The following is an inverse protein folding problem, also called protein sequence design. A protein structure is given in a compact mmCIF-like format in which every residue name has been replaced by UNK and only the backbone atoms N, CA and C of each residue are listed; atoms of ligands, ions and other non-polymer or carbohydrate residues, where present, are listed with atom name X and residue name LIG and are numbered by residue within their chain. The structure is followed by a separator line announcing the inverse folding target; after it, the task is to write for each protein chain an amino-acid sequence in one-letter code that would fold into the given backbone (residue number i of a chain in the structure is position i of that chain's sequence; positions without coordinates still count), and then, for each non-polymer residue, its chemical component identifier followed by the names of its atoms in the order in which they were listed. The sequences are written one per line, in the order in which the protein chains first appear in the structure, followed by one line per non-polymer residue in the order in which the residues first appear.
data_IF_357084460008
#
_entry.id   IF_357084460008
#
_cell.length_a   1.000
_cell.length_b   1.000
_cell.length_c   1.000
_cell.angle_alpha   90.00
_cell.angle_beta   90.00
_cell.angle_gamma   90.00
#
_symmetry.space_group_name_H-M   'P 1'
#
loop_
_entity.id
_entity.type
_entity.pdbx_description
1 polymer ?
#
# COMPACT_ATOMS: atom_id res chain seq x y z
N UNK A 1 -9.99 10.19 -20.64
CA UNK A 1 -10.28 9.70 -19.18
C UNK A 1 -8.65 10.15 -18.68
N UNK A 2 -9.36 10.49 -17.17
CA UNK A 2 -7.82 10.59 -16.09
C UNK A 2 -6.76 10.04 -16.57
N UNK A 3 -5.60 9.92 -16.29
CA UNK A 3 -4.61 9.43 -16.61
C UNK A 3 -4.55 8.44 -15.14
N UNK A 4 -4.32 7.22 -15.38
CA UNK A 4 -3.78 6.19 -14.18
C UNK A 4 -2.57 6.72 -13.57
N UNK A 5 -2.81 6.48 -12.48
CA UNK A 5 -1.12 7.03 -11.33
C UNK A 5 -0.24 5.39 -11.09
N UNK A 6 0.67 5.67 -11.31
CA UNK A 6 1.62 4.50 -11.14
C UNK A 6 2.07 4.33 -9.82
N UNK A 7 1.56 3.34 -8.96
CA UNK A 7 1.90 3.91 -7.55
C UNK A 7 3.34 2.35 -7.68
N UNK A 8 4.43 2.53 -7.18
CA UNK A 8 5.69 1.94 -6.76
C UNK A 8 5.21 0.76 -5.74
N UNK A 9 4.85 -0.60 -5.33
CA UNK A 9 4.49 -1.35 -4.74
C UNK A 9 6.08 -1.54 -3.28
N UNK A 10 6.46 -0.91 -2.65
CA UNK A 10 6.79 -1.09 -1.43
C UNK A 10 7.81 -1.05 -2.18
N UNK A 11 8.13 0.57 -2.65
CA UNK A 11 9.11 1.22 -3.60
C UNK A 11 9.79 0.12 -4.87
N UNK A 12 10.72 0.23 -5.19
CA UNK A 12 11.03 -0.29 -6.24
C UNK A 12 11.72 -1.64 -5.85
N UNK A 13 10.81 -2.00 -5.66
CA UNK A 13 11.05 -3.90 -4.77
C UNK A 13 12.00 -4.77 -5.97
N UNK A 14 11.84 -4.44 -6.91
CA UNK A 14 12.56 -5.35 -7.70
C UNK A 14 14.03 -4.98 -7.69
N UNK A 15 14.51 -3.92 -7.32
CA UNK A 15 15.51 -3.28 -7.77
C UNK A 15 16.46 -3.18 -6.78
N UNK A 16 15.80 -2.73 -4.80
CA UNK A 16 16.08 -3.04 -3.58
C UNK A 16 15.17 -3.58 -2.31
N UNK A 17 15.55 -3.79 -1.45
CA UNK A 17 14.52 -4.58 -0.48
C UNK A 17 13.48 -4.12 -0.31
N UNK A 18 12.37 -4.49 -0.63
CA UNK A 18 11.19 -3.86 -0.10
C UNK A 18 10.70 -3.05 1.10
N UNK A 19 10.35 -1.81 1.37
CA UNK A 19 9.83 -1.23 2.39
C UNK A 19 10.83 -0.39 3.49
N UNK A 20 12.26 -0.52 2.61
CA UNK A 20 13.31 0.63 2.92
C UNK A 20 13.46 1.43 2.10
N UNK A 21 14.45 2.59 2.71
CA UNK A 21 14.69 3.53 2.07
C UNK A 21 15.59 3.31 0.97
N UNK A 22 16.31 2.62 0.56
CA UNK A 22 16.71 2.07 -0.64
C UNK A 22 15.64 1.65 -1.67
N UNK A 23 14.53 1.43 -1.44
CA UNK A 23 13.64 0.89 -2.18
C UNK A 23 12.84 2.44 -2.99
N UNK A 24 12.70 3.07 -1.72
CA UNK A 24 11.83 4.35 -1.95
C UNK A 24 12.45 5.36 -3.03
N UNK A 25 14.19 5.62 -2.50
CA UNK A 25 14.39 6.17 -2.86
C UNK A 25 14.88 5.81 -4.31
N UNK A 26 15.15 4.22 -4.85
CA UNK A 26 15.16 4.05 -6.46
C UNK A 26 13.83 4.35 -6.70
N UNK A 27 12.47 3.77 -6.45
CA UNK A 27 11.27 4.46 -7.28
C UNK A 27 11.17 5.66 -7.24
N UNK A 28 11.29 6.76 -6.72
CA UNK A 28 11.39 8.41 -6.98
C UNK A 28 12.45 8.52 -8.28
N UNK A 29 14.02 7.77 -8.58
CA UNK A 29 14.46 7.80 -9.53
C UNK A 29 13.45 8.02 -11.14
N UNK A 30 12.32 7.30 -10.67
CA UNK A 30 11.64 7.25 -12.22
C UNK A 30 10.36 8.35 -11.38
N UNK A 31 9.50 8.79 -12.90
CA UNK A 31 8.63 9.87 -12.92
C UNK A 31 7.20 9.11 -13.04
N UNK A 32 7.27 8.12 -11.06
CA UNK A 32 6.46 7.68 -10.13
C UNK A 32 5.35 8.55 -9.94
N UNK A 33 3.89 8.13 -9.35
CA UNK A 33 3.57 9.02 -9.15
C UNK A 33 3.18 9.07 -7.72
N UNK A 34 3.27 7.56 -7.13
CA UNK A 34 3.49 7.31 -5.67
C UNK A 34 3.97 6.17 -5.44
N UNK A 35 3.76 5.82 -3.92
CA UNK A 35 4.55 4.67 -3.46
C UNK A 35 3.16 4.01 -2.57
N UNK A 36 3.01 2.70 -2.70
CA UNK A 36 2.43 2.03 -1.56
C UNK A 36 3.65 1.61 -0.83
N UNK A 37 3.03 0.87 0.46
CA UNK A 37 3.63 0.65 1.65
C UNK A 37 2.87 0.17 3.27
N UNK A 38 2.90 -1.01 3.83
CA UNK A 38 2.67 -1.13 4.35
C UNK A 38 3.02 -0.87 6.24
N UNK A 39 2.03 -0.54 7.27
CA UNK A 39 2.36 -0.64 8.65
C UNK A 39 1.94 -1.68 9.39
N UNK A 40 2.73 -2.31 10.17
CA UNK A 40 2.60 -2.91 11.42
C UNK A 40 2.77 -1.75 12.99
N UNK A 41 2.44 -2.70 13.89
CA UNK A 41 3.39 -2.06 15.19
C UNK A 41 4.58 -2.92 15.89
N UNK A 42 5.52 -2.60 16.25
CA UNK A 42 6.83 -2.73 17.14
C UNK A 42 6.21 -3.32 18.17
N UNK A 43 6.77 -3.93 19.34
CA UNK A 43 6.39 -4.26 20.68
C UNK A 43 6.09 -2.82 21.22
N UNK A 44 6.58 -1.84 21.39
CA UNK A 44 6.60 -0.56 21.87
C UNK A 44 5.82 0.34 20.75
N UNK A 45 5.14 -0.24 20.37
CA UNK A 45 3.92 0.19 20.01
C UNK A 45 4.03 1.79 18.39
N UNK A 46 5.34 1.76 17.85
CA UNK A 46 5.92 2.48 16.97
C UNK A 46 5.36 1.77 15.42
N UNK A 47 5.21 2.24 14.64
CA UNK A 47 4.58 2.59 13.14
C UNK A 47 5.84 2.33 12.60
N UNK A 48 5.89 0.95 11.92
CA UNK A 48 7.32 0.41 11.12
C UNK A 48 6.62 -0.03 9.83
N UNK A 49 7.58 0.00 9.03
CA UNK A 49 7.46 -0.20 7.73
C UNK A 49 7.57 -1.93 7.36
N UNK A 50 6.74 -2.88 7.63
CA UNK A 50 6.85 -4.38 6.95
C UNK A 50 5.80 -4.80 6.65
N UNK A 51 5.85 -5.86 5.48
CA UNK A 51 4.76 -6.79 4.79
C UNK A 51 4.40 -7.80 5.57
N UNK A 52 5.65 -8.86 5.64
CA UNK A 52 5.65 -9.99 6.03
C UNK A 52 4.53 -10.37 7.35
N UNK A 53 4.14 -11.78 7.47
CA UNK A 53 3.55 -12.38 8.90
C UNK A 53 5.41 -12.21 9.88
N UNK A 54 6.07 -13.04 9.53
CA UNK A 54 7.09 -13.64 9.90
C UNK A 54 8.24 -12.25 9.35
N UNK A 55 9.34 -12.07 10.41
CA UNK A 55 10.80 -11.64 10.60
C UNK A 55 12.11 -12.19 9.52
N UNK A 56 11.22 -13.54 8.01
CA UNK A 56 11.92 -14.46 7.41
C UNK A 56 12.57 -13.68 6.60
N UNK A 57 12.53 -12.71 5.85
CA UNK A 57 14.13 -11.99 5.49
C UNK A 57 14.98 -11.22 6.35
N UNK A 58 14.81 -11.22 7.62
CA UNK A 58 15.59 -11.02 8.55
C UNK A 58 16.41 -11.58 9.08
N UNK A 59 15.94 -13.15 8.75
CA UNK A 59 16.71 -14.02 8.97
C UNK A 59 15.94 -14.89 10.64
N UNK A 60 14.94 -14.38 10.68
CA UNK A 60 14.16 -14.63 11.93
C UNK A 60 12.45 -15.43 11.49
N UNK A 61 12.74 -16.55 10.86
CA UNK A 61 11.83 -17.06 10.07
C UNK A 61 10.66 -17.37 10.92
N UNK A 62 10.27 -17.26 12.87
CA UNK A 62 9.57 -17.63 13.10
C UNK A 62 8.86 -16.24 14.58
N UNK A 63 9.35 -15.33 14.12
CA UNK A 63 9.49 -14.11 15.00
C UNK A 63 8.41 -13.14 14.06
N UNK A 64 7.70 -12.16 14.68
CA UNK A 64 6.86 -11.28 14.53
C UNK A 64 7.40 -10.00 14.30
N UNK A 65 7.00 -8.59 14.11
CA UNK A 65 7.54 -7.63 14.01
C UNK A 65 7.44 -7.19 15.69
N UNK A 66 6.38 -7.37 16.16
CA UNK A 66 5.84 -7.47 17.58
C UNK A 66 6.56 -8.04 19.05
N UNK A 67 7.22 -8.88 18.23
CA UNK A 67 8.24 -9.91 19.45
C UNK A 67 9.52 -8.47 19.58
N UNK A 68 9.98 -7.63 19.29
CA UNK A 68 10.13 -6.56 19.65
C UNK A 68 10.17 -5.06 19.68
N UNK A 69 11.17 -4.59 20.33
CA UNK A 69 10.78 -3.04 20.01
C UNK A 69 12.08 -2.55 19.20
N UNK A 70 11.52 -0.79 18.86
CA UNK A 70 11.58 -0.48 17.58
C UNK A 70 13.48 -0.28 17.88
N UNK A 71 13.81 -0.16 18.57
CA UNK A 71 15.32 0.46 18.70
C UNK A 71 16.03 -1.61 18.61
N UNK A 72 15.71 -2.23 18.64
CA UNK A 72 15.77 -3.57 18.41
C UNK A 72 15.86 -3.90 16.88
N UNK A 73 15.02 -3.42 15.97
CA UNK A 73 14.43 -3.52 14.83
C UNK A 73 14.91 -2.64 13.99
N UNK A 74 15.84 -1.62 14.32
CA UNK A 74 16.67 -0.66 13.54
C UNK A 74 18.21 -1.33 13.73
N UNK A 75 18.00 -2.39 14.38
CA UNK A 75 19.64 -2.61 14.52
C UNK A 75 20.12 -4.22 13.92
N UNK A 76 18.53 -4.58 13.17
CA UNK A 76 18.78 -5.82 12.61
C UNK A 76 19.07 -5.10 10.94
N UNK A 77 18.95 -6.17 9.94
CA UNK A 77 19.43 -5.93 8.63
C UNK A 77 18.11 -6.41 7.80
N UNK A 78 17.27 -5.41 7.57
CA UNK A 78 16.21 -5.66 6.81
C UNK A 78 16.71 -5.87 4.89
N UNK A 79 17.63 -5.36 4.84
CA UNK A 79 18.01 -5.29 3.27
C UNK A 79 18.81 -7.05 2.84
N UNK A 80 19.33 -7.56 4.01
CA UNK A 80 19.93 -8.88 3.76
C UNK A 80 19.65 -10.28 2.82
N UNK A 81 18.28 -10.08 2.67
CA UNK A 81 16.94 -10.95 2.12
C UNK A 81 17.40 -10.70 0.46
N UNK A 82 17.82 -9.21 -0.19
CA UNK A 82 17.89 -8.79 -1.15
C UNK A 82 18.97 -9.12 -1.91
N UNK A 83 20.09 -9.06 -1.56
CA UNK A 83 21.34 -9.18 -2.31
C UNK A 83 22.80 -9.42 -1.17
N UNK A 84 23.35 -10.25 -1.07
CA UNK A 84 24.90 -10.40 -0.69
C UNK A 84 25.31 -8.81 -0.62
N UNK A 85 25.30 -8.15 -1.30
CA UNK A 85 25.87 -6.93 -1.28
C UNK A 85 25.24 -5.63 -0.99
N UNK A 86 23.88 -5.95 -0.74
CA UNK A 86 23.22 -4.75 -0.47
C UNK A 86 23.80 -4.00 1.02
N UNK A 87 24.04 -2.88 1.40
CA UNK A 87 24.43 -1.92 2.32
C UNK A 87 22.99 -2.68 3.21
N UNK A 88 23.42 -2.82 4.47
CA UNK A 88 22.72 -2.67 5.56
C UNK A 88 21.32 -1.51 5.91
N UNK A 89 20.41 -2.07 5.99
CA UNK A 89 19.22 -0.93 6.59
C UNK A 89 18.63 -1.76 7.51
N UNK A 90 18.28 -0.86 8.56
CA UNK A 90 17.07 -1.15 10.22
C UNK A 90 15.74 -0.97 9.20
N UNK A 91 14.69 -1.47 10.04
CA UNK A 91 13.42 -0.86 9.67
C UNK A 91 13.35 0.61 9.70
N UNK A 92 12.66 0.85 8.51
CA UNK A 92 11.81 2.27 8.60
C UNK A 92 10.82 2.28 9.69
N UNK A 93 10.55 3.53 10.04
CA UNK A 93 9.47 3.86 10.94
C UNK A 93 8.31 4.52 10.08
N UNK A 94 7.55 4.64 10.02
CA UNK A 94 6.31 5.88 9.15
C UNK A 94 6.27 6.91 9.82
N UNK A 95 6.99 7.16 10.56
CA UNK A 95 7.30 8.96 11.16
C UNK A 95 8.52 9.23 10.19
N UNK A 96 9.54 8.19 10.15
CA UNK A 96 10.34 8.73 8.71
C UNK A 96 10.17 8.80 7.81
N UNK A 97 9.22 7.85 7.03
CA UNK A 97 9.27 7.49 5.84
C UNK A 97 8.24 9.05 5.49
N UNK A 98 7.19 9.50 6.26
CA UNK A 98 6.68 10.42 6.09
C UNK A 98 7.54 11.45 5.74
N UNK A 99 8.29 11.86 7.12
CA UNK A 99 9.05 12.86 6.65
C UNK A 99 10.39 13.12 5.71
N UNK A 100 10.33 12.23 4.98
CA UNK A 100 11.17 12.06 3.78
C UNK A 100 9.97 11.98 2.37
N UNK A 101 8.90 11.25 2.19
CA UNK A 101 8.44 10.96 0.99
C UNK A 101 6.98 11.69 0.86
N UNK A 102 6.20 12.04 1.57
CA UNK A 102 4.94 12.61 2.27
C UNK A 102 4.98 13.94 0.99
N UNK A 103 5.85 14.84 0.88
CA UNK A 103 6.01 15.97 -0.12
C UNK A 103 6.47 15.68 -1.67
N UNK A 104 6.84 14.34 -1.77
CA UNK A 104 7.70 13.89 -3.13
C UNK A 104 6.70 13.68 -4.42
N UNK A 105 5.75 12.30 -3.76
CA UNK A 105 4.55 11.56 -4.06
C UNK A 105 3.36 11.48 -3.25
N UNK A 106 2.53 10.81 -4.57
CA UNK A 106 1.31 10.04 -3.52
C UNK A 106 1.61 9.01 -2.68
N UNK A 107 0.93 8.53 -1.54
CA UNK A 107 1.68 7.81 -0.22
C UNK A 107 -0.10 6.62 -0.36
N UNK A 108 0.04 5.35 -0.83
CA UNK A 108 -1.19 4.84 0.04
C UNK A 108 -0.29 3.70 1.22
N UNK A 109 -0.85 3.70 2.42
CA UNK A 109 -0.65 3.25 3.26
C UNK A 109 -1.24 2.03 3.51
N UNK A 110 -1.08 0.78 3.69
CA UNK A 110 -1.61 -0.17 4.10
C UNK A 110 -1.58 -0.53 5.26
N UNK A 111 -2.84 -0.60 6.34
CA UNK A 111 -2.51 -1.05 7.53
C UNK A 111 -2.70 -2.35 7.97
N UNK A 112 -1.35 -2.98 8.36
CA UNK A 112 -1.91 -4.75 8.14
C UNK A 112 -2.57 -4.96 9.53
N UNK A 113 -3.33 -5.78 9.41
CA UNK A 113 -4.14 -6.75 10.62
C UNK A 113 -3.61 -8.08 10.60
N UNK A 114 -3.75 -8.78 11.66
CA UNK A 114 -2.72 -9.85 11.87
C UNK A 114 -3.64 -10.77 13.03
N UNK A 115 -3.94 -11.92 12.67
CA UNK A 115 -4.62 -12.83 13.22
C UNK A 115 -3.86 -13.25 14.93
N UNK A 116 -3.20 -12.93 14.88
CA UNK A 116 -2.76 -13.00 16.60
C UNK A 116 -3.09 -11.72 17.28
N UNK A 117 -3.24 -10.41 16.74
CA UNK A 117 -3.25 -9.06 17.26
C UNK A 117 -4.82 -9.30 17.99
N UNK A 118 -4.88 -8.47 18.53
CA UNK A 118 -6.10 -8.06 19.18
C UNK A 118 -6.99 -7.10 18.63
N UNK A 119 -8.13 -7.20 18.68
CA UNK A 119 -8.97 -5.96 17.99
C UNK A 119 -9.15 -4.42 18.83
N UNK A 120 -8.09 -4.14 20.15
CA UNK A 120 -7.53 -3.28 20.58
C UNK A 120 -5.93 -2.93 20.05
N UNK A 121 -5.21 -3.64 19.57
CA UNK A 121 -3.95 -3.55 18.84
C UNK A 121 -4.37 -3.24 17.57
N UNK A 122 -5.26 -3.62 16.78
CA UNK A 122 -5.37 -2.94 15.44
C UNK A 122 -5.90 -1.77 15.30
N UNK A 123 -7.07 -1.53 16.64
CA UNK A 123 -7.49 0.16 16.95
C UNK A 123 -6.53 1.12 17.00
N UNK A 124 -4.89 0.85 17.78
CA UNK A 124 -4.13 1.81 18.09
C UNK A 124 -3.37 1.56 17.03
N UNK A 125 -2.80 0.66 15.78
CA UNK A 125 -2.19 0.91 14.87
C UNK A 125 -3.32 1.67 14.25
N UNK A 126 -4.49 1.96 13.48
CA UNK A 126 -5.19 2.49 12.68
C UNK A 126 -4.82 4.28 13.71
N UNK A 127 -5.08 4.20 14.84
CA UNK A 127 -4.59 5.94 15.35
C UNK A 127 -3.50 6.35 15.33
N UNK A 128 -2.34 5.43 15.35
CA UNK A 128 -0.83 5.92 15.66
C UNK A 128 -0.86 5.97 13.86
N UNK A 129 -0.88 5.41 13.32
CA UNK A 129 -1.12 5.69 11.67
C UNK A 129 -1.87 7.07 11.18
N UNK A 130 -2.80 7.12 11.31
CA UNK A 130 -3.54 8.74 11.39
C UNK A 130 -2.85 9.58 11.91
N UNK A 131 -2.77 9.68 13.06
CA UNK A 131 -2.42 10.33 13.30
C UNK A 131 -0.47 10.75 13.35
N UNK A 132 0.24 10.24 12.76
CA UNK A 132 1.45 10.17 11.84
C UNK A 132 1.12 11.37 10.40
N UNK A 133 -0.19 10.65 9.94
CA UNK A 133 -0.23 11.14 8.38
C UNK A 133 -1.06 12.57 8.80
N UNK A 134 -1.24 12.91 9.88
CA UNK A 134 -2.03 13.94 10.67
C UNK A 134 -3.48 14.07 9.41
N UNK A 135 -4.09 15.73 9.20
CA UNK A 135 -5.17 15.97 8.26
C UNK A 135 -5.18 15.42 6.97
N UNK A 136 -6.00 15.60 6.35
CA UNK A 136 -5.63 15.07 5.17
C UNK A 136 -5.96 16.02 3.93
N UNK A 137 -4.92 15.29 3.04
CA UNK A 137 -4.87 16.91 2.47
C UNK A 137 -5.32 16.43 0.89
N UNK A 138 -6.40 16.49 1.10
CA UNK A 138 -6.78 15.78 -0.44
C UNK A 138 -6.81 14.27 -0.39
N UNK A 139 -6.55 13.50 -1.37
CA UNK A 139 -6.13 12.46 -1.40
C UNK A 139 -4.79 11.94 -1.85
N UNK A 140 -3.40 13.11 -1.48
CA UNK A 140 -2.51 12.77 -1.59
C UNK A 140 -1.61 11.87 -0.83
N UNK A 141 -2.41 11.47 0.38
CA UNK A 141 -2.23 10.60 1.28
C UNK A 141 -3.61 9.54 1.15
N UNK A 142 -3.52 8.41 1.10
CA UNK A 142 -5.01 7.52 1.83
C UNK A 142 -3.96 6.46 2.60
N UNK A 143 -5.38 6.05 2.90
CA UNK A 143 -4.68 4.58 3.87
C UNK A 143 -5.72 3.40 3.48
N UNK A 144 -5.13 2.57 3.42
CA UNK A 144 -5.83 0.92 2.73
C UNK A 144 -6.03 -0.14 4.40
N UNK A 145 -6.61 -1.12 3.90
CA UNK A 145 -6.54 -2.34 4.49
C UNK A 145 -7.57 -3.45 3.89
N UNK A 146 -7.00 -4.65 4.29
CA UNK A 146 -7.57 -6.07 4.03
C UNK A 146 -9.08 -6.12 5.20
N UNK A 147 -8.92 -5.61 6.24
CA UNK A 147 -9.49 -5.60 7.36
C UNK A 147 -10.62 -4.28 7.68
N UNK A 148 -11.97 -5.02 7.10
CA UNK A 148 -13.11 -3.48 7.05
C UNK A 148 -13.57 -3.16 8.34
N UNK A 149 -13.85 -3.74 9.38
CA UNK A 149 -13.44 -2.95 10.61
C UNK A 149 -12.35 -2.26 11.08
N UNK A 150 -11.05 -2.40 10.81
CA UNK A 150 -10.56 -1.49 11.45
C UNK A 150 -10.43 0.03 9.97
N UNK A 151 -10.89 0.12 9.12
CA UNK A 151 -11.32 0.65 8.16
C UNK A 151 -12.75 1.78 8.71
N UNK A 152 -13.76 1.06 9.23
CA UNK A 152 -15.30 1.35 9.94
C UNK A 152 -14.26 1.67 11.25
N UNK A 153 -13.22 1.90 11.95
CA UNK A 153 -12.98 2.45 12.99
C UNK A 153 -11.83 3.84 12.83
N UNK A 154 -11.34 3.47 11.67
CA UNK A 154 -10.51 4.80 10.95
C UNK A 154 -11.22 5.71 10.53
N UNK A 155 -12.81 5.58 9.96
CA UNK A 155 -13.68 6.53 9.64
C UNK A 155 -14.64 7.17 11.08
N UNK A 156 -14.61 6.62 12.29
CA UNK A 156 -14.95 6.92 13.29
C UNK A 156 -13.77 7.85 13.59
N UNK A 157 -12.38 7.46 14.05
CA UNK A 157 -11.59 8.06 14.75
C UNK A 157 -11.25 9.26 13.85
N UNK A 158 -11.52 9.11 12.72
CA UNK A 158 -10.60 10.39 12.14
C UNK A 158 -11.87 10.27 10.81
N UNK A 159 -13.30 11.04 10.73
CA UNK A 159 -14.15 10.97 9.09
C UNK A 159 -13.62 12.02 8.11
N UNK A 160 -13.79 11.55 7.27
CA UNK A 160 -13.23 12.07 5.62
C UNK A 160 -12.09 11.62 5.29
N UNK A 161 -11.25 11.31 6.27
CA UNK A 161 -9.64 10.97 5.85
C UNK A 161 -10.08 9.83 4.76
N UNK A 162 -9.64 9.65 3.56
CA UNK A 162 -9.34 8.85 2.43
C UNK A 162 -8.96 7.25 2.35
N UNK A 163 -10.21 6.40 2.44
CA UNK A 163 -9.86 5.12 2.81
C UNK A 163 -9.89 4.01 1.85
N UNK A 164 -9.38 2.79 1.74
CA UNK A 164 -9.51 2.32 0.26
C UNK A 164 -9.54 1.04 1.39
N UNK A 165 -10.42 0.20 0.59
CA UNK A 165 -10.48 -1.33 1.17
C UNK A 165 -10.12 -1.90 -0.12
N UNK A 166 -8.77 -3.16 0.65
CA UNK A 166 -8.18 -4.13 -0.23
C UNK A 166 -8.52 -4.90 -0.11
N UNK A 167 -9.41 -5.90 -1.55
CA UNK A 167 -9.72 -7.22 -1.31
C UNK A 167 -8.88 -8.40 -1.95
N UNK A 168 -9.35 -9.41 -1.22
CA UNK A 168 -8.60 -10.62 -1.71
C UNK A 168 -8.83 -11.47 -2.36
N UNK A 169 -8.06 -11.98 -3.40
CA UNK A 169 -8.23 -12.86 -4.37
C UNK A 169 -9.67 -13.55 -4.40
N UNK A 170 -10.52 -13.95 -3.21
CA UNK A 170 -11.16 -15.00 -2.71
C UNK A 170 -12.62 -14.44 -2.75
N UNK A 171 -12.43 -12.97 -2.50
CA UNK A 171 -13.65 -11.66 -3.07
C UNK A 171 -13.86 -11.52 -4.24
N UNK A 172 -15.51 -11.48 -4.55
CA UNK A 172 -16.44 -11.58 -5.46
C UNK A 172 -16.70 -10.19 -5.65
N UNK A 173 -17.40 -9.92 -7.16
CA UNK A 173 -18.30 -8.73 -7.66
C UNK A 173 -19.61 -8.79 -6.28
N UNK A 174 -20.07 -9.75 -5.75
CA UNK A 174 -21.05 -9.62 -4.77
C UNK A 174 -20.56 -8.81 -3.25
N UNK A 175 -19.19 -8.97 -3.08
CA UNK A 175 -18.65 -8.83 -2.00
C UNK A 175 -18.15 -7.16 -2.25
N UNK A 176 -17.95 -6.89 -3.57
CA UNK A 176 -18.18 -5.87 -3.84
C UNK A 176 -19.07 -4.40 -3.84
N UNK A 177 -19.99 -5.17 -3.99
CA UNK A 177 -21.46 -4.50 -4.12
C UNK A 177 -22.10 -4.20 -2.62
N UNK A 178 -21.74 -5.37 -1.58
CA UNK A 178 -22.01 -5.28 -0.30
C UNK A 178 -21.73 -4.01 -0.12
N UNK A 179 -19.80 -4.27 0.40
CA UNK A 179 -19.09 -3.04 0.62
C UNK A 179 -18.99 -1.63 0.49
N UNK A 180 -19.78 -1.16 -0.93
CA UNK A 180 -19.93 -0.24 -1.45
C UNK A 180 -21.79 0.45 -1.29
N UNK A 181 -22.32 -0.50 -0.71
CA UNK A 181 -23.70 -0.26 -0.17
C UNK A 181 -23.91 -0.04 1.52
N UNK A 182 -23.42 -0.98 2.17
CA UNK A 182 -22.74 -0.82 3.72
C UNK A 182 -21.89 -0.03 4.50
N UNK A 183 -21.22 0.69 2.96
CA UNK A 183 -19.57 1.66 3.61
C UNK A 183 -19.37 2.75 3.10
N UNK A 184 -20.60 3.03 2.95
CA UNK A 184 -20.70 4.74 2.16
C UNK A 184 -19.25 5.44 1.96
N UNK A 185 -18.13 5.80 3.69
CA UNK A 185 -17.57 6.55 3.34
C UNK A 185 -15.90 5.79 2.74
N UNK A 186 -16.09 4.41 2.48
CA UNK A 186 -14.99 4.30 1.14
C UNK A 186 -14.70 5.25 0.11
N UNK A 187 -13.25 5.57 0.21
CA UNK A 187 -12.70 6.26 -0.80
C UNK A 187 -12.89 5.35 -2.11
N UNK A 188 -12.11 4.38 -2.30
CA UNK A 188 -12.34 3.15 -2.94
C UNK A 188 -12.48 1.97 -2.61
N UNK A 189 -11.85 0.67 -3.68
CA UNK A 189 -11.44 -0.77 -3.58
C UNK A 189 -10.12 -0.80 -4.18
N UNK A 190 -8.86 -1.12 -3.61
CA UNK A 190 -8.24 -2.23 -4.35
C UNK A 190 -8.04 -3.36 -4.27
N UNK A 191 -8.40 -3.88 -6.11
CA UNK A 191 -8.52 -5.21 -6.34
C UNK A 191 -7.26 -5.84 -6.78
N UNK A 192 -7.53 -6.64 -6.32
CA UNK A 192 -6.20 -8.31 -7.32
C UNK A 192 -6.47 -7.94 -8.49
N UNK A 193 -5.38 -7.76 -9.30
CA UNK A 193 -5.49 -7.71 -11.00
C UNK A 193 -6.59 -8.83 -11.36
N UNK A 194 -6.29 -10.20 -10.77
CA UNK A 194 -6.92 -10.91 -11.54
C UNK A 194 -8.06 -10.45 -11.28
N UNK A 195 -8.60 -10.10 -10.68
CA UNK A 195 -10.39 -9.89 -10.51
C UNK A 195 -10.86 -8.95 -11.06
N UNK A 196 -9.93 -7.85 -11.39
CA UNK A 196 -10.06 -7.03 -12.22
C UNK A 196 -10.82 -6.87 -13.64
N UNK A 197 -12.23 -6.63 -13.95
CA UNK A 197 -12.95 -6.44 -15.26
C UNK A 197 -13.86 -5.37 -15.69
N UNK A 198 -14.61 -5.18 -16.54
CA UNK A 198 -15.34 -4.39 -16.67
C UNK A 198 -16.72 -4.02 -16.38
N UNK A 199 -17.09 -5.28 -15.44
CA UNK A 199 -18.25 -5.13 -14.79
C UNK A 199 -18.01 -4.98 -13.47
N UNK A 200 -16.66 -4.97 -12.74
CA UNK A 200 -16.71 -4.55 -11.34
C UNK A 200 -16.00 -2.76 -11.66
N UNK A 201 -15.28 -2.72 -13.06
CA UNK A 201 -14.84 -1.16 -12.99
C UNK A 201 -16.15 -0.20 -13.34
N UNK A 202 -17.16 -1.10 -13.92
CA UNK A 202 -19.09 -0.12 -14.27
C UNK A 202 -19.26 -0.13 -12.63
N UNK A 203 -19.41 -0.96 -11.76
CA UNK A 203 -19.75 -0.92 -10.36
C UNK A 203 -18.93 0.03 -9.50
N UNK A 204 -17.46 0.21 -9.57
CA UNK A 204 -17.58 1.43 -8.73
C UNK A 204 -17.44 3.08 -9.25
N UNK A 205 -17.31 2.74 -10.85
CA UNK A 205 -17.84 4.37 -11.34
C UNK A 205 -18.69 4.85 -10.94
N UNK A 206 -20.36 3.85 -11.08
CA UNK A 206 -21.88 4.09 -10.88
C UNK A 206 -21.57 4.23 -9.63
N UNK A 207 -21.09 4.37 -8.74
CA UNK A 207 -20.89 4.81 -7.07
C UNK A 207 -20.15 5.96 -7.08
N UNK A 208 -18.89 6.62 -7.66
CA UNK A 208 -18.03 7.40 -7.58
C UNK A 208 -17.12 7.19 -6.65
N UNK A 209 -16.70 5.42 -6.91
CA UNK A 209 -15.89 5.34 -6.39
C UNK A 209 -14.18 5.55 -6.70
N UNK A 210 -12.91 5.42 -6.38
CA UNK A 210 -11.53 4.93 -6.70
C UNK A 210 -11.03 3.52 -6.87
N UNK A 211 -10.80 3.49 -7.71
CA UNK A 211 -10.24 2.26 -8.66
C UNK A 211 -8.72 2.20 -8.17
N UNK A 212 -8.17 1.23 -7.40
CA UNK A 212 -6.71 0.84 -7.44
C UNK A 212 -6.82 -0.57 -7.62
N UNK A 213 -5.56 -0.84 -8.17
CA UNK A 213 -5.40 -2.33 -9.00
C UNK A 213 -3.88 -2.80 -8.01
N UNK A 214 -3.46 -4.23 -7.88
CA UNK A 214 -2.69 -4.52 -7.30
C UNK A 214 -2.50 -5.98 -8.09
N UNK A 215 -1.55 -6.83 -7.80
CA UNK A 215 -0.04 -5.83 -8.61
C UNK A 215 0.22 -6.53 -9.97
N UNK A 216 0.06 -5.25 -10.97
CA UNK A 216 0.38 -5.23 -12.03
C UNK A 216 1.82 -5.46 -12.24
N UNK A 217 2.46 -6.87 -13.17
CA UNK A 217 3.99 -6.98 -12.88
C UNK A 217 4.03 -7.39 -14.63
N UNK A 218 3.16 -8.11 -15.30
CA UNK A 218 3.60 -8.07 -16.56
C UNK A 218 2.69 -7.24 -17.48
N UNK A 219 3.28 -7.49 -19.15
CA UNK A 219 2.70 -6.21 -19.86
C UNK A 219 1.26 -6.57 -20.39
N UNK A 220 0.89 -7.58 -20.21
CA UNK A 220 -0.60 -8.02 -19.98
C UNK A 220 -1.39 -7.44 -19.22
N UNK A 221 -0.93 -7.96 -18.04
CA UNK A 221 -2.14 -7.23 -16.35
C UNK A 221 -1.66 -5.46 -16.90
N UNK A 222 -0.34 -4.79 -17.10
CA UNK A 222 -0.57 -3.55 -17.07
C UNK A 222 -1.26 -2.96 -18.25
N UNK A 223 -1.37 -3.26 -19.38
CA UNK A 223 -2.07 -3.37 -20.28
C UNK A 223 -3.57 -2.99 -19.83
N UNK A 224 -4.09 -4.40 -19.19
CA UNK A 224 -5.84 -4.03 -19.05
C UNK A 224 -6.33 -3.41 -17.73
N UNK A 225 -5.01 -3.11 -16.51
CA UNK A 225 -5.57 -2.15 -15.84
C UNK A 225 -5.76 -0.30 -16.43
N UNK A 226 -4.60 -0.33 -17.53
CA UNK A 226 -4.71 1.07 -17.80
C UNK A 226 -5.84 1.11 -18.99
N UNK A 227 -6.37 -0.05 -19.72
CA UNK A 227 -7.61 -0.28 -20.69
C UNK A 227 -8.47 0.01 -20.18
N UNK A 228 -8.91 -0.14 -18.96
CA UNK A 228 -9.83 -0.55 -18.02
C UNK A 228 -9.99 0.97 -17.09
N UNK A 229 -9.16 1.62 -17.26
CA UNK A 229 -9.02 3.06 -16.58
C UNK A 229 -9.23 3.10 -15.29
N UNK A 230 -8.22 2.48 -14.45
CA UNK A 230 -8.19 2.16 -13.12
C UNK A 230 -7.35 3.57 -13.08
N UNK A 231 -7.42 4.03 -11.35
CA UNK A 231 -6.98 5.29 -11.06
C UNK A 231 -5.66 5.17 -10.44
N UNK A 232 -5.66 3.93 -9.93
CA UNK A 232 -3.96 4.18 -9.64
C UNK A 232 -3.80 2.34 -9.95
N UNK A 233 -2.53 2.11 -10.39
CA UNK A 233 -1.94 0.68 -10.77
C UNK A 233 -0.43 0.20 -10.21
N UNK A 234 -0.93 -0.53 -8.85
CA UNK A 234 0.28 -0.34 -8.37
C UNK A 234 1.17 -1.62 -8.67
N UNK A 235 2.38 -1.45 -8.63
CA UNK A 235 3.44 -2.39 -9.80
C UNK A 235 5.14 -2.85 -8.86
N UNK A 236 5.78 -3.66 -8.94
CA UNK A 236 6.81 -4.13 -8.25
C UNK A 236 8.35 -3.58 -9.42
N UNK A 237 7.22 -3.11 -10.62
CA UNK A 237 8.09 -3.06 -12.06
C UNK A 237 7.51 -1.75 -12.42
N UNK A 238 7.61 -0.82 -11.68
CA UNK A 238 7.17 0.70 -11.95
C UNK A 238 7.54 1.51 -13.29
N UNK A 239 8.65 1.15 -13.32
CA UNK A 239 9.57 1.64 -14.52
C UNK A 239 8.79 1.07 -15.97
N UNK A 240 8.53 -0.38 -15.72
CA UNK A 240 8.01 -0.90 -16.82
C UNK A 240 6.22 -0.20 -17.66
N UNK A 241 6.09 -0.22 -16.08
CA UNK A 241 4.37 0.45 -16.34
C UNK A 241 3.80 1.80 -16.47
N UNK A 242 5.22 2.42 -16.15
CA UNK A 242 5.41 3.83 -16.87
C UNK A 242 5.86 4.07 -17.95
N UNK A 243 6.55 3.04 -18.69
CA UNK A 243 6.71 2.79 -20.43
C UNK A 243 5.68 2.43 -20.69
N UNK A 244 4.62 1.48 -20.27
CA UNK A 244 3.72 0.94 -21.16
C UNK A 244 2.29 2.16 -21.33
N UNK A 245 2.38 2.90 -19.75
CA UNK A 245 1.48 4.14 -19.81
C UNK A 245 1.88 5.68 -20.90
N UNK A 246 3.11 5.70 -20.65
CA UNK A 246 3.93 6.62 -22.26
C UNK A 246 3.58 6.51 -23.25
N UNK A 247 4.09 4.78 -24.11
CA UNK A 247 2.99 4.50 -25.31
C UNK A 247 1.97 4.51 -25.78
N UNK A 248 1.01 4.07 -24.18
CA UNK A 248 -0.89 4.54 -24.77
C UNK A 248 -1.06 5.88 -24.76
N UNK A 249 -0.42 6.79 -23.90
CA UNK A 249 -0.99 8.01 -23.82
C UNK A 249 -0.29 9.13 -24.95
N UNK A 250 0.56 8.51 -26.29
CA UNK A 250 1.31 9.14 -27.15
C UNK A 250 2.47 10.27 -26.37
N UNK A 251 2.98 10.16 -25.22
CA UNK A 251 3.95 10.85 -24.52
C UNK A 251 5.23 10.22 -24.84
N UNK A 252 5.85 10.04 -25.71
CA UNK A 252 7.23 9.26 -25.12
C UNK A 252 8.19 10.41 -26.31
#
# INVERSE_FOLDING_TARGET
MAKSLIFAHRGANKEAAENTRSAFDKALQYPIDGIETDVQLSRDEIAVLWHDRYLGKAGLPTKHIDDYDYSALQSMNFAAHFSASANPEGIVSLKEFLAAYRKRCHLLIEIKNRDWESASRHQIKVRHTLDLVGAPQGDAIMASSFNLDSLIYAQRYRPGFPLVYNFETDQTYADAQRALAEQSFLHGLCLPIASLNETTVKLLRDHGKSIAVYTCNSDAEINNALELGVDILISDVPQKALQIRAMKTGAA
#
